data_IF_663074516035
#
_entry.id   IF_663074516035
#
_cell.length_a   1.000
_cell.length_b   1.000
_cell.length_c   1.000
_cell.angle_alpha   90.00
_cell.angle_beta   90.00
_cell.angle_gamma   90.00
#
_symmetry.space_group_name_H-M   'P 1'
#
loop_
_entity.id
_entity.type
_entity.pdbx_description
1 polymer ?
#
# COMPACT_ATOMS: atom_id res chain seq x y z
N UNK A 1 20.33 -10.66 -19.37
CA UNK A 1 18.61 -11.07 -18.79
C UNK A 1 17.64 -10.37 -19.08
N UNK A 2 17.00 -10.28 -19.78
CA UNK A 2 15.75 -9.65 -20.38
C UNK A 2 15.22 -9.43 -18.72
N UNK A 3 14.94 -7.47 -19.01
CA UNK A 3 14.59 -6.84 -17.57
C UNK A 3 13.27 -7.45 -17.62
N UNK A 4 13.01 -7.33 -16.31
CA UNK A 4 11.35 -7.64 -16.61
C UNK A 4 10.74 -6.55 -16.07
N UNK A 5 9.60 -6.55 -16.32
CA UNK A 5 8.78 -5.61 -16.26
C UNK A 5 8.21 -5.09 -14.44
N UNK A 6 7.45 -4.11 -14.46
CA UNK A 6 7.27 -4.30 -13.17
C UNK A 6 5.62 -4.89 -12.69
N UNK A 7 5.02 -5.25 -14.16
CA UNK A 7 3.81 -5.86 -13.85
C UNK A 7 4.01 -7.65 -13.99
N UNK A 8 5.31 -7.95 -14.37
CA UNK A 8 5.39 -9.18 -14.45
C UNK A 8 6.27 -9.70 -13.58
N UNK A 9 7.08 -8.61 -12.72
CA UNK A 9 7.40 -8.53 -11.19
C UNK A 9 5.84 -8.89 -10.23
N UNK A 10 5.13 -8.19 -10.19
CA UNK A 10 3.36 -8.27 -9.79
C UNK A 10 3.00 -9.21 -9.93
N UNK A 11 3.32 -10.10 -11.43
CA UNK A 11 2.48 -11.67 -11.80
C UNK A 11 3.85 -12.67 -10.34
N UNK A 12 4.51 -12.58 -10.94
CA UNK A 12 5.37 -13.24 -9.78
C UNK A 12 5.51 -13.20 -8.46
N UNK A 13 5.46 -11.92 -7.76
CA UNK A 13 5.08 -12.05 -6.26
C UNK A 13 3.53 -12.54 -5.89
N UNK A 14 2.63 -12.56 -6.48
CA UNK A 14 1.00 -12.63 -6.82
C UNK A 14 1.43 -14.25 -6.83
N UNK A 15 2.57 -15.27 -7.97
CA UNK A 15 2.01 -16.17 -7.64
C UNK A 15 2.71 -17.24 -6.72
N UNK A 16 4.06 -16.19 -5.76
CA UNK A 16 4.94 -16.81 -4.62
C UNK A 16 4.20 -16.25 -3.13
N UNK A 17 3.27 -15.40 -3.44
CA UNK A 17 2.55 -15.22 -2.09
C UNK A 17 2.09 -15.94 -1.14
N UNK A 18 2.52 -16.40 0.21
CA UNK A 18 2.12 -17.13 0.87
C UNK A 18 0.35 -16.93 1.49
N UNK A 19 0.11 -18.18 1.28
CA UNK A 19 -1.80 -18.19 1.91
C UNK A 19 -2.09 -16.81 3.04
N UNK A 20 -2.84 -16.16 3.04
CA UNK A 20 -2.98 -15.24 4.17
C UNK A 20 -4.73 -15.70 4.45
N UNK A 21 -4.51 -16.96 5.33
CA UNK A 21 -5.82 -17.50 6.13
C UNK A 21 -6.28 -16.56 6.38
N UNK A 22 -7.30 -17.30 7.40
CA UNK A 22 -7.53 -16.38 8.63
C UNK A 22 -6.30 -15.94 9.54
N UNK A 23 -5.17 -15.05 9.36
CA UNK A 23 -3.83 -14.68 9.63
C UNK A 23 -3.94 -13.96 10.68
N UNK A 24 -3.43 -14.17 12.06
CA UNK A 24 -3.01 -13.33 13.34
C UNK A 24 -2.42 -12.11 12.95
N UNK A 25 -2.47 -10.82 13.11
CA UNK A 25 -1.58 -9.61 12.38
C UNK A 25 -0.10 -9.99 12.98
N UNK A 26 0.35 -10.73 13.27
CA UNK A 26 1.51 -10.47 13.07
C UNK A 26 2.03 -11.54 11.63
N UNK A 27 1.16 -12.35 11.40
CA UNK A 27 1.63 -13.06 9.92
C UNK A 27 1.18 -12.41 9.08
N UNK A 28 0.39 -11.12 9.09
CA UNK A 28 0.03 -10.32 8.06
C UNK A 28 1.14 -9.18 7.92
N UNK A 29 2.04 -8.96 8.65
CA UNK A 29 2.80 -8.05 8.84
C UNK A 29 4.09 -8.82 8.12
N UNK A 30 4.23 -10.03 8.73
CA UNK A 30 5.14 -10.84 8.03
C UNK A 30 5.05 -11.25 6.79
N UNK A 31 3.62 -11.13 6.28
CA UNK A 31 3.47 -11.22 4.81
C UNK A 31 3.73 -10.20 3.69
N UNK A 32 3.73 -9.15 4.39
CA UNK A 32 4.12 -7.46 4.21
C UNK A 32 5.03 -7.43 3.85
N UNK A 33 6.23 -7.91 4.70
CA UNK A 33 7.64 -7.77 4.74
C UNK A 33 8.60 -8.84 3.82
N UNK A 34 8.20 -9.76 3.95
CA UNK A 34 8.90 -10.82 2.92
C UNK A 34 8.01 -10.35 1.11
N UNK A 35 7.26 -10.07 1.12
CA UNK A 35 6.69 -9.29 -0.40
C UNK A 35 7.43 -8.02 -0.59
N UNK A 36 7.90 -7.40 0.26
CA UNK A 36 8.37 -6.44 -0.01
C UNK A 36 10.11 -6.92 -0.10
N UNK A 37 10.79 -7.40 0.38
CA UNK A 37 11.77 -8.45 -0.02
C UNK A 37 11.86 -9.24 -1.20
N UNK A 38 11.22 -9.77 -1.38
CA UNK A 38 10.86 -10.36 -2.51
C UNK A 38 10.67 -9.29 -4.02
N UNK A 39 9.96 -8.56 -3.77
CA UNK A 39 9.84 -7.05 -4.65
C UNK A 39 11.53 -6.79 -4.65
N UNK A 40 12.76 -6.54 -4.03
CA UNK A 40 13.91 -5.74 -3.85
C UNK A 40 14.39 -6.95 -4.92
N UNK A 41 14.47 -8.30 -4.12
CA UNK A 41 15.24 -9.47 -5.00
C UNK A 41 14.81 -9.80 -6.60
N UNK A 42 13.32 -9.32 -6.88
CA UNK A 42 13.14 -9.70 -8.22
C UNK A 42 13.39 -8.09 -9.30
N UNK A 43 13.58 -7.04 -8.19
CA UNK A 43 14.27 -5.94 -8.89
C UNK A 43 15.80 -5.56 -8.96
N UNK A 44 16.60 -6.80 -8.58
CA UNK A 44 18.00 -5.99 -8.35
C UNK A 44 18.24 -5.29 -6.97
N UNK A 45 17.44 -4.70 -6.26
CA UNK A 45 17.72 -3.27 -5.46
C UNK A 45 16.95 -2.16 -6.21
N UNK A 46 16.39 -2.32 -7.16
CA UNK A 46 15.91 -1.08 -7.87
C UNK A 46 14.27 -0.76 -7.39
N UNK A 47 14.65 0.60 -6.20
CA UNK A 47 13.47 0.54 -5.54
C UNK A 47 12.52 1.18 -6.09
N UNK A 48 12.46 2.06 -7.31
CA UNK A 48 11.88 2.39 -7.94
C UNK A 48 10.54 1.44 -8.63
N UNK A 49 11.44 1.01 -9.69
CA UNK A 49 11.14 -0.60 -10.14
C UNK A 49 9.41 -1.26 -9.07
N UNK A 50 10.45 -1.77 -8.16
CA UNK A 50 10.26 -2.41 -6.69
C UNK A 50 8.64 -2.34 -6.33
N UNK A 51 8.82 -0.45 -5.97
CA UNK A 51 7.52 0.31 -5.56
C UNK A 51 6.41 0.23 -6.23
N UNK A 52 6.55 0.38 -8.20
CA UNK A 52 6.07 -0.12 -8.74
C UNK A 52 4.60 -1.35 -8.67
N UNK A 53 5.90 -2.20 -8.84
CA UNK A 53 5.60 -3.58 -8.82
C UNK A 53 4.80 -3.86 -7.38
N UNK A 54 4.61 -3.35 -6.82
CA UNK A 54 4.19 -3.55 -5.30
C UNK A 54 2.63 -2.58 -5.14
N UNK A 55 3.08 -1.50 -5.79
CA UNK A 55 1.42 -0.95 -6.35
C UNK A 55 0.77 -1.64 -7.15
N UNK A 56 1.20 -2.05 -8.42
CA UNK A 56 0.01 -3.07 -9.05
C UNK A 56 -0.50 -4.22 -8.25
N UNK A 57 0.83 -4.92 -7.80
CA UNK A 57 -0.06 -6.17 -6.91
C UNK A 57 -0.63 -5.65 -5.37
N UNK A 58 -0.73 -4.79 -5.17
CA UNK A 58 -1.43 -3.93 -4.22
C UNK A 58 -3.27 -3.78 -4.71
N UNK A 59 -3.14 -3.44 -5.91
CA UNK A 59 -4.33 -2.88 -6.88
C UNK A 59 -5.07 -5.19 -7.45
N UNK A 60 -4.21 -5.99 -7.71
CA UNK A 60 -4.68 -6.73 -8.30
C UNK A 60 -4.83 -8.11 -7.02
N UNK A 61 -4.62 -7.89 -6.26
CA UNK A 61 -4.66 -8.94 -5.11
C UNK A 61 -5.06 -8.05 -3.53
N UNK A 62 -6.21 -8.43 -3.13
CA UNK A 62 -6.84 -8.45 -1.74
C UNK A 62 -6.12 -8.91 -1.05
N UNK A 63 -5.83 -9.82 -0.97
CA UNK A 63 -4.32 -10.29 0.26
C UNK A 63 -3.20 -9.80 0.57
N UNK A 64 -2.69 -9.28 -0.08
CA UNK A 64 -1.62 -8.19 0.04
C UNK A 64 -2.17 -6.78 0.23
N UNK A 65 -3.17 -6.42 -0.20
CA UNK A 65 -3.80 -4.72 -0.06
C UNK A 65 -4.55 -5.28 1.14
N UNK A 66 -5.16 -6.28 2.02
CA UNK A 66 -5.09 -6.10 3.70
C UNK A 66 -4.29 -5.84 4.24
N UNK A 67 -3.11 -6.46 4.01
CA UNK A 67 -2.01 -7.00 4.33
C UNK A 67 -1.06 -5.31 4.61
N UNK A 68 -0.86 -5.28 3.42
CA UNK A 68 -0.49 -3.44 3.25
C UNK A 68 -1.35 -2.32 4.39
N UNK A 69 -2.50 -2.39 3.68
CA UNK A 69 -3.08 -1.49 5.09
C UNK A 69 -3.30 -2.08 6.62
N UNK A 70 -2.98 -2.62 6.96
CA UNK A 70 -2.62 -3.38 8.22
C UNK A 70 -1.47 -2.99 8.53
N UNK A 71 -0.23 -2.60 7.89
CA UNK A 71 0.92 -2.45 8.87
C UNK A 71 0.89 -1.14 8.60
N UNK A 72 0.09 -0.14 7.39
CA UNK A 72 -0.15 1.42 7.71
C UNK A 72 -0.79 1.81 8.93
N UNK A 73 -2.51 0.94 9.02
CA UNK A 73 -2.80 1.57 10.46
C UNK A 73 -2.05 1.06 11.60
N UNK A 74 -1.39 0.74 11.39
CA UNK A 74 -0.59 0.39 12.96
C UNK A 74 0.88 0.61 12.43
N UNK A 75 1.35 1.56 11.79
CA UNK A 75 2.77 1.85 11.99
C UNK A 75 3.43 2.54 13.32
N UNK A 76 2.62 3.42 13.90
CA UNK A 76 2.94 3.98 14.92
C UNK A 76 3.43 2.97 16.07
N UNK A 77 3.16 1.92 15.86
CA UNK A 77 3.34 0.58 16.66
C UNK A 77 4.27 -0.11 16.34
N UNK A 78 5.40 0.24 15.09
CA UNK A 78 6.24 -0.25 14.56
C UNK A 78 7.06 0.62 14.57
N UNK A 79 8.64 0.39 14.81
CA UNK A 79 10.11 1.21 14.31
C UNK A 79 9.94 1.10 12.25
N UNK A 80 9.60 2.05 11.70
CA UNK A 80 8.88 1.97 10.08
C UNK A 80 10.50 1.61 9.59
N UNK A 81 11.60 2.40 10.15
CA UNK A 81 12.99 2.27 9.71
C UNK A 81 13.75 0.82 9.68
N UNK A 82 13.02 -0.26 10.69
CA UNK A 82 13.06 -1.67 11.02
C UNK A 82 12.53 -2.40 9.83
N UNK A 83 11.60 -2.02 8.69
CA UNK A 83 10.91 -2.66 8.06
C UNK A 83 11.77 -3.04 6.58
N UNK A 84 13.02 -2.27 6.68
CA UNK A 84 13.82 -2.37 4.99
C UNK A 84 13.03 -1.21 4.37
N UNK A 85 14.02 -0.82 3.56
CA UNK A 85 13.91 0.59 2.68
C UNK A 85 12.66 0.27 1.91
N UNK A 86 12.18 -0.36 1.09
CA UNK A 86 11.42 -0.26 -0.06
C UNK A 86 9.98 -0.78 0.58
N UNK A 87 9.88 -1.54 1.79
CA UNK A 87 8.57 -1.13 2.74
C UNK A 87 8.35 -0.20 3.48
N UNK A 88 9.64 0.54 3.76
CA UNK A 88 9.11 1.97 4.27
C UNK A 88 8.70 2.90 3.23
N UNK A 89 10.15 2.82 2.88
CA UNK A 89 9.24 3.85 0.97
C UNK A 89 7.62 3.96 0.40
N UNK A 90 7.23 2.74 0.34
CA UNK A 90 6.14 2.18 -0.02
C UNK A 90 5.29 2.40 1.14
N UNK A 91 4.80 2.21 2.34
CA UNK A 91 4.10 2.44 3.64
C UNK A 91 3.98 3.98 3.51
N UNK A 92 5.56 4.48 3.41
CA UNK A 92 4.78 6.80 2.35
C UNK A 92 4.27 6.86 1.85
N UNK A 93 4.58 5.95 0.65
CA UNK A 93 3.95 6.63 -0.37
C UNK A 93 2.36 6.33 -0.16
N UNK A 94 1.82 5.10 -0.14
CA UNK A 94 0.65 4.44 -0.03
C UNK A 94 -0.02 6.02 1.50
N UNK A 95 0.69 5.53 2.24
CA UNK A 95 0.37 7.34 3.64
C UNK A 95 0.07 7.96 3.05
N UNK A 96 0.61 8.98 2.16
CA UNK A 96 0.96 10.22 1.51
C UNK A 96 -0.31 10.19 0.14
N UNK A 97 -0.88 9.06 -0.83
CA UNK A 97 -1.94 8.88 -1.67
C UNK A 97 -3.53 8.67 -0.89
N UNK A 98 -3.53 7.89 0.72
CA UNK A 98 -4.62 8.19 1.74
C UNK A 98 -4.74 9.44 2.25
N UNK A 99 -3.63 9.97 2.23
CA UNK A 99 -3.62 11.42 3.46
C UNK A 99 -3.91 12.59 2.03
N UNK A 100 -3.65 12.86 1.02
CA UNK A 100 -4.26 13.29 -0.11
C UNK A 100 -6.37 13.16 -0.28
N UNK A 101 -6.30 11.56 -0.60
CA UNK A 101 -7.64 11.24 -0.62
C UNK A 101 -8.60 11.66 0.49
N UNK A 102 -7.98 11.99 1.70
CA UNK A 102 -8.39 12.36 2.64
C UNK A 102 -8.95 13.97 2.74
N UNK A 103 -7.48 14.59 2.67
CA UNK A 103 -7.63 16.26 2.21
C UNK A 103 -8.50 16.08 1.48
N UNK A 104 -8.94 15.58 0.19
CA UNK A 104 -9.35 15.94 -1.27
C UNK A 104 -11.10 15.73 -0.55
N UNK A 105 -11.14 14.87 0.46
CA UNK A 105 -12.40 14.15 0.69
C UNK A 105 -13.15 15.45 1.47
N UNK A 106 -12.64 16.05 2.18
CA UNK A 106 -12.63 17.46 3.38
C UNK A 106 -12.68 18.44 2.35
N UNK A 107 -12.28 18.76 1.46
CA UNK A 107 -12.14 20.20 0.51
C UNK A 107 -13.64 20.05 -0.61
N UNK A 108 -13.81 18.67 -0.62
CA UNK A 108 -15.11 18.41 -1.65
C UNK A 108 -16.55 18.63 -0.51
N UNK A 109 -16.27 18.39 1.03
CA UNK A 109 -16.83 18.87 2.05
C UNK A 109 -17.33 20.31 2.50
N UNK A 110 -16.06 20.92 1.81
CA UNK A 110 -16.18 22.46 2.23
C UNK A 110 -16.59 23.05 0.89
N UNK A 111 -16.66 22.44 0.06
CA UNK A 111 -17.16 23.44 -1.39
C UNK A 111 -18.46 22.82 -1.58
N UNK A 112 -19.49 22.22 -0.47
CA UNK A 112 -20.92 22.03 -0.75
C UNK A 112 -21.34 23.46 0.03
N UNK A 113 -21.53 24.44 -0.48
CA UNK A 113 -22.30 25.37 -0.35
C UNK A 113 -23.56 24.70 0.65
N UNK A 114 -24.10 25.19 1.90
CA UNK A 114 -25.77 25.16 1.91
C UNK A 114 -26.75 25.89 0.91
N UNK A 115 -27.35 24.64 0.58
CA UNK A 115 -28.57 25.24 0.02
C UNK A 115 -29.41 26.13 0.86
N UNK A 116 -29.04 26.98 0.79
CA UNK A 116 -30.24 28.12 1.69
C UNK A 116 -31.62 27.65 2.04
N UNK A 117 -31.99 27.36 3.21
CA UNK A 117 -33.66 27.32 3.08
C UNK A 117 -33.63 28.66 3.11
N UNK A 118 -34.53 28.95 1.74
CA UNK A 118 -35.33 30.31 2.78
C UNK A 118 -36.78 29.92 3.70
N UNK A 119 -36.57 30.82 4.44
CA UNK A 119 -37.29 30.84 5.45
C UNK A 119 -38.64 31.71 5.25
N UNK A 120 -39.53 31.80 4.71
CA UNK A 120 -40.60 32.46 4.69
C UNK A 120 -41.20 33.38 5.99
N UNK A 121 -40.87 33.88 5.85
CA UNK A 121 -41.16 34.96 7.43
C UNK A 121 -42.54 36.50 6.63
#
# INVERSE_FOLDING_TARGET
>A
MTEKTAVEIACELNCHMPGIGFCNRDKRLRTFLLVCDMADKYTDDDIDLALEALTILTQMNKTFHKATYMTLMRRNRFNLEDLGETAHRFIQEIAYYEGLEYAESQVSMISRKPKGKEYWV
#
